data_IF_485112674131
#
_entry.id   IF_485112674131
#
_cell.length_a   1.000
_cell.length_b   1.000
_cell.length_c   1.000
_cell.angle_alpha   90.00
_cell.angle_beta   90.00
_cell.angle_gamma   90.00
#
_symmetry.space_group_name_H-M   'P 1'
#
loop_
_entity.id
_entity.type
_entity.pdbx_description
1 polymer ?
#
# COMPACT_ATOMS: atom_id res chain seq x y z
N UNK A 1 8.64 -14.70 0.89
CA UNK A 1 7.81 -14.68 1.50
C UNK A 1 7.30 -15.42 1.61
N UNK A 2 6.48 -15.47 3.40
CA UNK A 2 5.23 -16.28 4.16
C UNK A 2 4.13 -15.86 4.23
N UNK A 3 3.10 -17.03 3.90
CA UNK A 3 1.76 -16.32 4.54
C UNK A 3 1.66 -15.68 5.52
N UNK A 4 2.22 -16.07 6.34
CA UNK A 4 1.74 -14.99 7.66
C UNK A 4 2.70 -13.41 7.82
N UNK A 5 3.75 -13.39 6.61
CA UNK A 5 3.72 -12.02 6.32
C UNK A 5 2.86 -11.64 5.33
N UNK A 6 2.32 -12.19 4.22
CA UNK A 6 1.55 -11.85 2.99
C UNK A 6 0.18 -10.94 4.13
N UNK A 7 -0.24 -12.12 4.95
CA UNK A 7 -1.75 -11.65 5.65
C UNK A 7 -1.11 -10.36 6.71
N UNK A 8 -0.16 -10.51 7.05
CA UNK A 8 0.45 -9.08 8.07
C UNK A 8 0.42 -8.03 7.29
N UNK A 9 1.05 -7.83 5.76
CA UNK A 9 1.05 -6.73 5.24
C UNK A 9 -0.38 -6.70 4.54
N UNK A 10 -1.30 -7.21 4.23
CA UNK A 10 -2.69 -7.16 3.93
C UNK A 10 -3.43 -6.15 4.98
N UNK A 11 -3.19 -6.47 6.48
CA UNK A 11 -3.90 -6.25 7.18
C UNK A 11 -3.41 -4.75 7.39
N UNK A 12 -2.11 -4.52 7.76
CA UNK A 12 -1.67 -3.46 7.44
C UNK A 12 -2.35 -2.22 6.60
N UNK A 13 -2.13 -2.96 5.40
CA UNK A 13 -2.45 -2.20 4.18
C UNK A 13 -4.02 -1.73 4.59
N UNK A 14 -4.93 -2.75 4.47
CA UNK A 14 -6.02 -2.09 4.91
C UNK A 14 -6.76 -1.51 6.03
N UNK A 15 -5.15 -1.54 7.38
CA UNK A 15 -5.74 -0.47 8.69
C UNK A 15 -5.17 0.79 8.41
N UNK A 16 -4.10 1.07 7.85
CA UNK A 16 -3.31 2.58 7.29
C UNK A 16 -3.43 3.01 6.18
N UNK A 17 -4.64 2.64 5.01
CA UNK A 17 -5.01 3.39 3.96
C UNK A 17 -6.35 3.44 4.60
N UNK A 18 -7.22 3.20 6.04
CA UNK A 18 -8.51 3.03 6.55
C UNK A 18 -9.17 2.56 5.74
N UNK A 19 -8.99 1.40 5.02
CA UNK A 19 -9.85 1.29 3.65
C UNK A 19 -11.80 0.66 4.37
N UNK A 20 -12.32 0.62 3.90
CA UNK A 20 -13.79 0.21 4.32
C UNK A 20 -13.57 -1.53 4.31
N UNK A 21 -14.63 -1.73 4.81
CA UNK A 21 -14.36 -3.28 5.16
C UNK A 21 -14.89 -3.72 3.87
N UNK A 22 -14.30 -4.97 3.42
CA UNK A 22 -14.34 -6.05 2.08
C UNK A 22 -13.82 -5.21 1.05
N UNK A 23 -12.92 -3.85 1.56
CA UNK A 23 -12.17 -2.98 0.11
C UNK A 23 -11.29 -4.45 -0.58
N UNK A 24 -10.46 -4.85 -0.14
CA UNK A 24 -9.49 -5.58 -0.27
C UNK A 24 -9.82 -7.14 0.32
N UNK A 25 -9.45 -8.63 -0.69
CA UNK A 25 -10.35 -9.67 0.02
C UNK A 25 -9.10 -9.69 1.67
N UNK A 26 -9.64 -10.96 2.27
CA UNK A 26 -9.23 -11.41 3.79
C UNK A 26 -8.26 -12.27 3.49
N UNK A 27 -7.49 -12.85 2.14
CA UNK A 27 -6.35 -13.50 2.29
C UNK A 27 -6.09 -13.28 0.49
N UNK A 28 -4.88 -13.38 0.29
CA UNK A 28 -4.26 -13.24 -1.04
C UNK A 28 -3.17 -14.62 -1.04
N UNK A 29 -3.04 -15.32 -2.42
CA UNK A 29 -2.68 -16.08 -2.37
C UNK A 29 -0.52 -15.70 -2.79
N UNK A 30 -0.48 -14.33 -2.88
CA UNK A 30 0.89 -14.06 -3.62
C UNK A 30 0.58 -12.48 -3.21
N UNK A 31 2.06 -11.71 -3.23
CA UNK A 31 1.88 -10.27 -3.64
C UNK A 31 1.47 -9.69 -4.76
N UNK A 32 1.10 -10.33 -5.58
CA UNK A 32 1.11 -9.64 -6.90
C UNK A 32 -0.63 -9.50 -7.03
N UNK A 33 -1.24 -10.43 -6.35
CA UNK A 33 -2.57 -10.26 -5.50
C UNK A 33 -2.97 -9.10 -5.07
N UNK A 34 -2.26 -8.96 -3.89
CA UNK A 34 -2.22 -7.45 -3.30
C UNK A 34 -2.27 -6.31 -4.30
N UNK A 35 -0.74 -6.41 -4.64
CA UNK A 35 -0.91 -4.82 -5.87
C UNK A 35 -1.90 -5.21 -6.60
N UNK A 36 -2.14 -5.93 -7.56
CA UNK A 36 -3.19 -5.93 -8.51
C UNK A 36 -4.25 -5.18 -7.88
N UNK A 37 -4.88 -6.12 -6.46
CA UNK A 37 -6.09 -5.22 -6.24
C UNK A 37 -6.08 -3.86 -5.84
N UNK A 38 -5.22 -3.58 -4.72
CA UNK A 38 -4.68 -2.12 -4.06
C UNK A 38 -4.43 -0.64 -5.21
N UNK A 39 -3.95 -1.30 -7.09
CA UNK A 39 -4.04 -0.10 -7.65
C UNK A 39 -5.09 0.47 -8.19
N UNK A 40 -6.64 -0.22 -8.18
CA UNK A 40 -7.59 0.34 -8.53
C UNK A 40 -8.28 1.31 -7.38
N UNK A 41 -7.56 0.97 -6.07
CA UNK A 41 -8.31 1.70 -5.06
C UNK A 41 -7.15 3.25 -4.74
N UNK A 42 -5.57 2.62 -4.91
CA UNK A 42 -5.09 4.34 -5.10
C UNK A 42 -5.36 4.62 -6.19
N UNK A 43 -6.29 4.67 -7.27
CA UNK A 43 -6.22 5.68 -8.68
C UNK A 43 -7.78 5.97 -8.15
N UNK A 44 -8.86 5.17 -7.30
CA UNK A 44 -9.56 5.67 -7.14
C UNK A 44 -9.73 6.86 -5.95
N UNK A 45 -8.29 6.92 -5.23
CA UNK A 45 -8.30 7.77 -3.98
C UNK A 45 -7.22 8.94 -4.79
N UNK A 46 -6.41 8.81 -5.62
CA UNK A 46 -5.55 9.89 -6.56
C UNK A 46 -6.67 10.52 -7.14
N UNK A 47 -8.00 10.20 -7.86
CA UNK A 47 -8.80 11.16 -8.34
C UNK A 47 -10.10 11.16 -7.95
N UNK A 48 -10.49 10.67 -6.57
CA UNK A 48 -11.53 11.01 -5.93
C UNK A 48 -11.33 11.73 -4.35
N UNK A 49 -10.09 11.30 -3.70
CA UNK A 49 -9.62 11.94 -2.04
C UNK A 49 -8.34 11.71 -2.24
N UNK A 50 -7.79 12.83 -2.91
CA UNK A 50 -6.26 12.86 -2.63
C UNK A 50 -6.01 13.33 -1.03
N UNK A 51 -6.62 13.85 -0.62
CA UNK A 51 -6.41 14.39 0.87
C UNK A 51 -6.24 13.00 1.34
N UNK A 52 -6.92 12.27 1.27
CA UNK A 52 -6.65 10.81 2.51
C UNK A 52 -5.96 10.50 2.05
N UNK A 53 -5.30 10.28 0.50
CA UNK A 53 -4.03 9.63 0.16
C UNK A 53 -2.94 10.06 1.07
N UNK A 54 -2.68 10.86 0.59
CA UNK A 54 -1.41 12.03 1.58
C UNK A 54 -1.45 11.59 2.94
N UNK A 55 -2.63 11.32 4.09
CA UNK A 55 -3.20 11.13 5.24
C UNK A 55 -2.16 9.87 4.94
N UNK A 56 -2.79 9.19 4.16
CA UNK A 56 -2.30 7.92 4.60
C UNK A 56 -0.94 7.46 3.95
N UNK A 57 -0.24 7.98 3.00
CA UNK A 57 1.30 7.82 2.97
C UNK A 57 2.00 8.26 4.56
N UNK A 58 1.60 9.95 4.56
CA UNK A 58 2.05 9.45 5.81
C UNK A 58 2.45 8.64 7.21
N UNK A 59 0.99 8.56 7.30
CA UNK A 59 1.16 7.60 8.50
C UNK A 59 1.66 6.43 7.68
N UNK A 60 2.04 5.75 6.68
CA UNK A 60 2.47 4.56 6.52
C UNK A 60 4.38 4.73 6.48
N UNK A 61 4.36 5.53 6.60
CA UNK A 61 6.21 6.29 6.78
C UNK A 61 6.69 5.91 5.18
N UNK A 62 5.47 6.60 4.45
CA UNK A 62 6.48 6.24 2.99
C UNK A 62 7.46 7.58 2.77
N UNK A 63 8.68 7.50 2.00
CA UNK A 63 9.10 8.55 1.94
C UNK A 63 8.75 9.31 1.00
N UNK A 64 8.73 10.86 1.62
CA UNK A 64 7.59 11.74 0.86
C UNK A 64 8.80 12.71 -0.09
N UNK A 65 9.95 12.26 -0.28
CA UNK A 65 10.60 12.26 -1.49
C UNK A 65 10.73 11.69 -2.74
N UNK A 66 9.96 10.37 -2.34
CA UNK A 66 10.32 9.27 -3.40
C UNK A 66 8.54 9.60 -3.93
N UNK A 67 7.47 9.70 -2.99
CA UNK A 67 5.68 10.64 -3.23
C UNK A 67 5.85 11.47 -3.83
N UNK A 68 6.97 12.63 -4.35
CA UNK A 68 6.66 13.96 -4.55
C UNK A 68 7.73 13.52 -6.32
N UNK A 69 8.77 12.69 -6.26
CA UNK A 69 9.33 12.01 -7.53
C UNK A 69 8.31 11.68 -8.40
N UNK A 70 7.59 10.62 -7.77
CA UNK A 70 6.47 9.65 -8.66
C UNK A 70 5.60 10.53 -9.54
N UNK A 71 4.78 11.81 -8.19
CA UNK A 71 4.05 12.47 -8.44
C UNK A 71 4.61 13.57 -9.44
N UNK A 72 5.62 13.52 -9.19
CA UNK A 72 6.11 14.96 -10.74
C UNK A 72 6.20 14.46 -11.88
N UNK A 73 6.92 13.17 -11.98
CA UNK A 73 7.57 12.43 -13.03
C UNK A 73 6.75 11.41 -13.66
N UNK A 74 5.72 10.72 -13.12
CA UNK A 74 5.16 9.57 -13.62
C UNK A 74 3.91 10.04 -14.37
N UNK A 75 2.71 9.91 -15.78
CA UNK A 75 2.18 9.72 -16.49
C UNK A 75 0.59 9.29 -15.04
N UNK A 76 -0.38 9.96 -15.63
CA UNK A 76 -1.69 9.69 -14.29
C UNK A 76 -2.35 7.93 -14.69
N UNK A 77 -1.99 7.37 -15.52
CA UNK A 77 -1.59 5.54 -15.54
C UNK A 77 -0.79 5.01 -15.08
N UNK A 78 0.76 5.52 -15.14
CA UNK A 78 1.44 5.06 -13.80
C UNK A 78 1.66 5.09 -12.28
N UNK A 79 1.65 6.46 -12.08
CA UNK A 79 0.87 6.93 -10.98
C UNK A 79 0.60 6.31 -9.47
N UNK A 80 -0.54 5.54 -10.12
CA UNK A 80 -1.59 4.70 -9.20
C UNK A 80 -0.24 3.69 -8.97
N UNK A 81 -0.21 2.52 -9.78
CA UNK A 81 1.01 1.38 -9.70
C UNK A 81 2.02 2.19 -8.88
N UNK A 82 2.95 2.82 -9.53
CA UNK A 82 4.15 2.99 -8.62
C UNK A 82 4.01 3.97 -7.03
N UNK A 83 2.62 4.53 -7.30
CA UNK A 83 2.60 4.60 -5.49
C UNK A 83 2.05 3.32 -4.58
N UNK A 84 1.19 2.56 -5.50
CA UNK A 84 0.79 1.00 -4.95
C UNK A 84 2.11 0.55 -4.43
N UNK A 85 2.89 0.52 -5.22
CA UNK A 85 4.42 -0.37 -5.26
C UNK A 85 5.47 0.34 -3.83
N UNK A 86 5.20 1.46 -3.80
CA UNK A 86 5.42 2.17 -2.53
C UNK A 86 5.05 2.20 -1.07
N UNK A 87 3.71 2.04 -1.16
CA UNK A 87 2.77 1.40 -0.12
C UNK A 87 2.66 0.02 0.00
N UNK A 88 3.19 -0.47 -1.11
CA UNK A 88 3.19 -2.11 -0.10
C UNK A 88 4.94 -2.56 -0.10
N UNK A 89 5.72 -2.24 -0.52
CA UNK A 89 7.01 -2.19 0.01
C UNK A 89 7.72 -1.23 1.16
N UNK A 90 6.83 -0.62 1.72
CA UNK A 90 6.70 -0.36 3.22
C UNK A 90 5.99 -0.61 4.27
N UNK A 91 4.88 -1.74 3.83
CA UNK A 91 3.93 -1.78 4.28
C UNK A 91 4.36 -3.86 4.69
N UNK A 92 5.31 -4.19 3.60
CA UNK A 92 6.20 -5.36 3.36
C UNK A 92 7.21 -5.65 4.61
N UNK A 93 7.74 -4.25 4.70
CA UNK A 93 8.94 -4.03 5.74
C UNK A 93 8.47 -3.77 7.16
N UNK A 94 7.18 -2.95 7.30
CA UNK A 94 6.90 -3.10 8.90
C UNK A 94 6.65 -4.50 8.81
N UNK A 95 5.82 -5.81 8.05
CA UNK A 95 5.24 -7.01 8.52
C UNK A 95 6.11 -7.59 8.31
N UNK A 96 7.56 -7.70 8.08
CA UNK A 96 8.54 -8.74 7.95
C UNK A 96 9.30 -8.67 9.52
N UNK A 97 9.55 -7.51 9.54
CA UNK A 97 10.40 -6.51 10.46
C UNK A 97 9.58 -6.86 11.67
N UNK A 98 8.49 -6.75 12.21
CA UNK A 98 7.74 -7.32 13.11
C UNK A 98 7.14 -8.72 13.45
N UNK A 99 7.28 -9.15 12.14
CA UNK A 99 7.47 -10.68 12.53
C UNK A 99 9.05 -11.38 13.12
N UNK A 100 10.03 -10.70 12.21
CA UNK A 100 11.62 -11.19 12.54
C UNK A 100 11.52 -10.50 14.36
N UNK A 101 11.25 -9.75 15.08
CA UNK A 101 11.84 -8.98 16.19
C UNK A 101 10.23 -9.73 17.53
N UNK A 102 9.36 -10.54 16.69
CA UNK A 102 8.36 -10.67 17.63
C UNK A 102 8.67 -11.70 18.66
N UNK A 103 10.18 -12.16 18.75
CA UNK A 103 10.31 -13.31 19.00
C UNK A 103 10.33 -13.07 20.94
#
# INVERSE_FOLDING_TARGET
>A
MTNKELDYTLQLVNKDLSLEKNTLPESVNNFDEIREKLIPVIKYLLNKDFNRLLTSLYRIDVDEHKVKEVISLETPDQLASSLTDLILQRELQKAVTRIKYQS
#
